data_IF_243116928273
#
_entry.id   IF_243116928273
#
_cell.length_a   1.000
_cell.length_b   1.000
_cell.length_c   1.000
_cell.angle_alpha   90.00
_cell.angle_beta   90.00
_cell.angle_gamma   90.00
#
_symmetry.space_group_name_H-M   'P 1'
#
loop_
_entity.id
_entity.type
_entity.pdbx_description
1 polymer ?
#
# COMPACT_ATOMS: atom_id res chain seq x y z
N UNK A 1 -5.27 1.65 28.37
CA UNK A 1 -5.39 2.03 27.29
C UNK A 1 -6.45 1.36 27.39
N UNK A 2 -7.86 2.09 27.05
CA UNK A 2 -9.18 1.65 26.89
C UNK A 2 -9.78 0.67 26.02
N UNK A 3 -9.61 -0.50 25.72
CA UNK A 3 -9.57 -1.40 24.47
C UNK A 3 -11.57 -1.62 24.40
N UNK A 4 -11.92 -1.36 23.36
CA UNK A 4 -13.21 -1.22 23.49
C UNK A 4 -13.55 -2.85 22.67
N UNK A 5 -14.76 -3.17 23.52
CA UNK A 5 -15.15 -4.56 23.28
C UNK A 5 -15.73 -4.77 21.59
N UNK A 6 -16.04 -6.01 20.91
CA UNK A 6 -16.94 -5.98 19.61
C UNK A 6 -18.28 -5.59 20.19
N UNK A 7 -18.64 -5.92 21.24
CA UNK A 7 -20.09 -5.62 21.90
C UNK A 7 -20.02 -4.08 22.02
N UNK A 8 -19.19 -3.42 22.79
CA UNK A 8 -19.19 -2.06 22.44
C UNK A 8 -19.27 -1.29 21.87
N UNK A 9 -18.53 -1.84 20.45
CA UNK A 9 -18.90 -1.15 19.06
C UNK A 9 -20.01 -1.26 18.64
N UNK A 10 -20.64 -2.56 18.75
CA UNK A 10 -21.99 -3.01 18.16
C UNK A 10 -23.28 -2.12 19.06
N UNK A 11 -22.75 -1.18 20.28
CA UNK A 11 -23.94 -0.82 21.23
C UNK A 11 -23.72 0.56 20.54
N UNK A 12 -22.59 1.07 20.21
CA UNK A 12 -22.14 2.18 19.84
C UNK A 12 -22.34 2.76 18.72
N UNK A 13 -22.33 2.03 17.11
CA UNK A 13 -22.58 2.17 16.38
C UNK A 13 -24.08 2.17 16.35
N UNK A 14 -24.79 1.07 16.79
CA UNK A 14 -26.81 1.46 16.77
C UNK A 14 -26.89 2.91 17.89
N UNK A 15 -26.65 3.05 18.82
CA UNK A 15 -26.77 4.45 19.71
C UNK A 15 -26.65 5.99 18.77
N UNK A 16 -25.54 5.81 17.83
CA UNK A 16 -25.08 6.81 16.51
C UNK A 16 -26.25 6.86 15.97
N UNK A 17 -27.01 6.03 15.36
CA UNK A 17 -28.15 6.04 14.36
C UNK A 17 -28.43 6.59 13.36
N UNK A 18 -26.83 6.48 12.76
CA UNK A 18 -26.36 7.04 11.38
C UNK A 18 -26.08 6.40 10.35
N UNK A 19 -26.17 6.40 9.11
CA UNK A 19 -25.85 5.48 7.78
C UNK A 19 -24.46 4.99 8.06
N UNK A 20 -23.34 6.36 8.34
CA UNK A 20 -22.04 5.42 8.74
C UNK A 20 -21.14 5.17 9.73
N UNK A 21 -21.77 5.27 10.78
CA UNK A 21 -22.04 4.18 11.87
C UNK A 21 -22.29 2.85 11.82
N UNK A 22 -23.37 2.57 10.40
CA UNK A 22 -23.82 1.57 10.24
C UNK A 22 -22.84 0.89 9.80
N UNK A 23 -22.32 1.46 8.54
CA UNK A 23 -21.41 1.25 7.27
C UNK A 23 -19.85 0.77 8.41
N UNK A 24 -19.54 1.38 9.46
CA UNK A 24 -18.44 1.36 9.87
C UNK A 24 -18.84 -0.57 10.81
N UNK A 25 -20.06 -0.51 11.45
CA UNK A 25 -20.27 -1.74 11.92
C UNK A 25 -20.21 -2.51 11.28
N UNK A 26 -21.02 -2.55 9.94
CA UNK A 26 -20.93 -4.03 8.74
C UNK A 26 -19.46 -4.15 8.50
N UNK A 27 -18.63 -2.93 7.76
CA UNK A 27 -17.29 -3.28 8.01
C UNK A 27 -16.51 -4.06 8.96
N UNK A 28 -16.32 -3.37 10.14
CA UNK A 28 -15.83 -4.06 11.40
C UNK A 28 -16.71 -5.48 11.70
N UNK A 29 -17.34 -5.50 11.29
CA UNK A 29 -17.92 -6.92 11.85
C UNK A 29 -17.72 -8.14 10.43
N UNK A 30 -17.86 -7.80 9.33
CA UNK A 30 -17.74 -8.32 7.99
C UNK A 30 -15.87 -8.68 7.82
N UNK A 31 -15.27 -7.84 7.97
CA UNK A 31 -14.00 -7.71 7.63
C UNK A 31 -12.99 -8.78 8.05
N UNK A 32 -13.35 -9.82 9.29
CA UNK A 32 -12.93 -10.62 10.28
C UNK A 32 -12.39 -12.06 9.77
N UNK A 33 -12.98 -11.89 8.94
CA UNK A 33 -13.24 -13.40 8.16
C UNK A 33 -12.51 -13.38 6.89
N UNK A 34 -11.76 -12.31 6.16
CA UNK A 34 -11.30 -12.18 4.90
C UNK A 34 -9.67 -11.71 5.46
N UNK A 35 -8.70 -12.79 4.26
CA UNK A 35 -7.18 -11.86 4.54
C UNK A 35 -7.44 -10.48 3.97
N UNK A 36 -8.28 -9.91 2.85
CA UNK A 36 -8.21 -8.23 2.93
C UNK A 36 -8.69 -7.55 4.35
N UNK A 37 -9.39 -8.11 4.63
CA UNK A 37 -10.67 -7.49 5.84
C UNK A 37 -9.61 -7.24 7.22
N UNK A 38 -9.10 -8.74 7.01
CA UNK A 38 -8.16 -8.82 8.68
C UNK A 38 -6.53 -7.97 8.18
N UNK A 39 -6.44 -7.60 7.12
CA UNK A 39 -4.89 -6.90 6.32
C UNK A 39 -5.27 -5.40 6.41
N UNK A 40 -6.77 -5.12 6.16
CA UNK A 40 -6.26 -3.54 5.97
C UNK A 40 -6.92 -3.05 7.56
N UNK A 41 -7.13 -3.62 8.45
CA UNK A 41 -7.22 -3.44 9.89
C UNK A 41 -5.60 -3.17 10.12
N UNK A 42 -4.68 -4.35 9.77
CA UNK A 42 -3.53 -3.81 10.27
C UNK A 42 -3.42 -2.48 9.62
N UNK A 43 -3.69 -2.43 7.50
CA UNK A 43 -2.78 -1.10 7.44
C UNK A 43 -3.87 0.32 8.15
N UNK A 44 -4.43 0.23 8.80
CA UNK A 44 -4.93 1.46 9.47
C UNK A 44 -4.17 1.95 10.84
N UNK A 45 -3.64 0.88 11.26
CA UNK A 45 -2.81 1.33 12.27
C UNK A 45 -1.66 1.08 12.06
N UNK A 46 -1.07 1.22 10.99
CA UNK A 46 0.36 1.87 10.29
C UNK A 46 0.34 3.66 10.80
N UNK A 47 -0.67 4.01 10.84
CA UNK A 47 -0.92 5.36 10.96
C UNK A 47 -0.04 5.63 12.33
N UNK A 48 -0.21 4.97 13.63
CA UNK A 48 0.15 5.26 14.64
C UNK A 48 1.71 4.46 15.16
N UNK A 49 2.61 3.83 13.83
CA UNK A 49 3.48 3.00 14.28
C UNK A 49 4.50 3.57 13.64
N UNK A 50 6.12 3.34 14.25
CA UNK A 50 7.30 3.68 14.18
C UNK A 50 7.77 2.13 13.22
N UNK A 51 7.01 1.38 12.49
CA UNK A 51 7.25 0.16 11.73
C UNK A 51 8.52 0.25 10.89
N UNK A 52 8.88 1.23 10.04
CA UNK A 52 9.66 1.88 9.44
C UNK A 52 10.86 2.53 10.30
N UNK A 53 11.46 2.38 10.68
CA UNK A 53 12.74 3.31 10.66
C UNK A 53 12.77 4.07 9.68
N UNK A 54 13.48 5.48 10.32
CA UNK A 54 13.61 6.48 9.24
C UNK A 54 14.78 6.26 8.39
N UNK A 55 15.54 5.83 8.69
CA UNK A 55 16.89 4.92 7.73
C UNK A 55 16.67 4.14 6.92
N UNK A 56 15.57 3.01 7.03
CA UNK A 56 14.97 2.27 5.93
C UNK A 56 14.15 2.44 5.21
N UNK A 57 13.76 3.66 5.32
CA UNK A 57 12.40 4.12 4.08
C UNK A 57 13.40 4.22 2.68
N UNK A 58 12.23 4.00 1.93
CA UNK A 58 12.97 3.72 0.57
C UNK A 58 13.31 1.93 -0.16
N UNK A 59 14.38 1.58 1.29
CA UNK A 59 14.53 0.20 1.09
C UNK A 59 13.83 -1.13 0.49
N UNK A 60 14.61 -2.30 0.20
CA UNK A 60 13.74 -3.31 0.00
C UNK A 60 13.01 -4.06 1.25
N UNK A 61 13.64 -3.50 2.54
CA UNK A 61 13.80 -4.30 3.73
C UNK A 61 12.58 -3.51 4.54
N UNK A 62 12.31 -1.94 4.20
CA UNK A 62 10.87 -1.70 4.78
C UNK A 62 9.80 -1.90 4.23
N UNK A 63 10.39 -2.25 2.53
CA UNK A 63 8.77 -2.92 2.17
C UNK A 63 8.17 -4.52 2.27
N UNK A 64 9.57 -5.35 2.53
CA UNK A 64 9.22 -6.43 3.79
C UNK A 64 9.02 -5.76 4.71
N UNK A 65 8.93 -4.98 5.75
CA UNK A 65 8.84 -5.45 6.97
C UNK A 65 7.10 -4.83 6.74
N UNK A 66 6.57 -4.06 6.02
CA UNK A 66 5.36 -3.19 5.71
C UNK A 66 4.87 -4.94 5.48
N UNK A 67 5.06 -5.70 4.50
CA UNK A 67 4.36 -6.72 4.15
C UNK A 67 3.91 -7.66 5.48
N UNK A 68 5.09 -7.62 5.64
CA UNK A 68 4.87 -9.00 6.93
C UNK A 68 3.85 -8.27 7.91
N UNK A 69 4.23 -7.06 8.24
CA UNK A 69 2.96 -6.85 8.90
C UNK A 69 1.59 -6.68 8.37
N UNK A 70 1.30 -6.41 7.32
CA UNK A 70 -0.13 -6.53 6.83
C UNK A 70 -0.86 -8.00 6.51
N UNK A 71 0.67 -9.22 6.33
CA UNK A 71 0.13 -10.06 6.23
C UNK A 71 0.10 -11.71 7.25
N UNK A 72 1.04 -10.94 7.77
CA UNK A 72 1.62 -11.77 9.20
C UNK A 72 0.78 -12.92 9.51
N UNK A 73 0.71 -13.77 9.58
CA UNK A 73 -0.56 -14.88 10.14
C UNK A 73 -1.24 -14.92 9.20
N UNK A 74 -1.44 -14.15 8.18
CA UNK A 74 -2.88 -14.06 6.74
C UNK A 74 -2.20 -15.22 5.44
N UNK A 75 -0.56 -15.24 5.52
CA UNK A 75 0.11 -15.44 4.43
C UNK A 75 1.88 -16.04 4.79
N UNK A 76 1.60 -17.79 4.74
CA UNK A 76 3.00 -18.02 5.08
C UNK A 76 4.48 -17.45 4.27
N UNK A 77 4.22 -16.52 3.49
CA UNK A 77 5.22 -15.91 2.87
C UNK A 77 5.38 -14.69 3.15
N UNK A 78 4.51 -14.52 3.94
CA UNK A 78 4.39 -12.73 4.40
C UNK A 78 6.25 -12.05 4.73
N UNK A 79 6.29 -11.06 4.27
CA UNK A 79 7.32 -10.38 4.20
C UNK A 79 8.85 -11.11 3.72
N UNK A 80 8.27 -12.49 3.00
CA UNK A 80 9.61 -12.95 1.91
C UNK A 80 9.69 -13.07 0.88
N UNK A 81 10.61 -12.26 -0.11
CA UNK A 81 10.66 -12.24 -1.43
C UNK A 81 10.47 -13.32 -1.65
N UNK A 82 9.73 -13.69 -2.76
CA UNK A 82 9.37 -14.82 -3.60
C UNK A 82 10.70 -15.50 -4.94
N UNK A 83 9.88 -16.64 -4.59
CA UNK A 83 11.27 -17.46 -5.59
C UNK A 83 10.58 -18.38 -6.64
N UNK A 84 9.56 -17.85 -7.06
CA UNK A 84 8.92 -18.45 -8.05
C UNK A 84 8.71 -17.19 -9.28
N UNK A 85 8.53 -17.32 -10.33
CA UNK A 85 7.94 -16.74 -11.46
C UNK A 85 6.50 -16.31 -11.06
N UNK A 86 6.03 -15.38 -11.38
CA UNK A 86 4.76 -14.66 -11.27
C UNK A 86 4.29 -13.52 -12.30
N UNK A 87 2.61 -14.08 -13.11
CA UNK A 87 2.48 -12.90 -13.72
C UNK A 87 0.89 -12.60 -13.23
N UNK A 88 0.16 -11.59 -13.82
CA UNK A 88 -0.89 -11.28 -13.83
C UNK A 88 -1.75 -10.59 -15.07
N UNK A 89 -2.52 -11.48 -15.54
CA UNK A 89 -3.01 -10.90 -16.83
C UNK A 89 -1.85 -11.86 -17.73
N UNK A 90 -1.49 -10.45 -18.68
CA UNK A 90 -0.46 -10.53 -19.92
C UNK A 90 0.95 -10.07 -19.11
N UNK A 91 1.01 -9.40 -17.96
CA UNK A 91 2.03 -8.61 -17.15
C UNK A 91 2.89 -9.79 -16.29
N UNK A 92 3.90 -10.35 -17.35
CA UNK A 92 5.20 -10.81 -16.81
C UNK A 92 5.84 -10.03 -15.85
N UNK A 93 5.98 -10.65 -14.51
CA UNK A 93 6.82 -9.56 -13.47
C UNK A 93 8.30 -10.40 -14.02
N UNK A 94 9.31 -9.50 -12.97
CA UNK A 94 10.43 -10.21 -13.29
C UNK A 94 10.93 -11.35 -12.77
N UNK A 95 11.74 -11.87 -13.29
CA UNK A 95 11.24 -13.41 -13.31
C UNK A 95 12.64 -13.85 -11.77
N UNK A 96 11.99 -15.23 -11.45
CA UNK A 96 12.11 -15.21 -10.17
C UNK A 96 13.93 -15.25 -9.70
N UNK A 97 14.60 -15.95 -10.83
CA UNK A 97 16.04 -15.73 -11.02
C UNK A 97 16.89 -14.46 -10.55
N UNK A 98 16.13 -13.50 -11.45
CA UNK A 98 16.88 -12.24 -11.28
C UNK A 98 16.42 -11.15 -10.34
N UNK A 99 15.21 -12.02 -9.51
CA UNK A 99 14.52 -11.12 -8.66
C UNK A 99 15.27 -10.22 -7.50
N UNK A 100 16.54 -11.16 -7.05
CA UNK A 100 17.24 -10.58 -5.66
C UNK A 100 18.24 -9.25 -6.43
N UNK A 101 18.70 -9.69 -7.54
CA UNK A 101 19.97 -8.54 -8.28
C UNK A 101 18.99 -7.00 -8.74
N UNK A 102 17.79 -7.49 -9.25
CA UNK A 102 16.92 -6.50 -10.06
C UNK A 102 16.54 -5.55 -8.35
N UNK A 103 16.15 -6.18 -7.09
CA UNK A 103 15.76 -5.52 -5.90
C UNK A 103 17.13 -4.55 -5.57
N UNK A 104 18.72 -5.43 -5.33
CA UNK A 104 19.71 -4.63 -5.26
C UNK A 104 19.76 -3.31 -6.42
N UNK A 105 19.11 -3.17 -7.69
CA UNK A 105 19.22 -1.96 -8.33
C UNK A 105 17.98 -1.03 -8.33
N UNK A 106 16.69 -1.65 -7.90
CA UNK A 106 15.96 -1.03 -7.67
C UNK A 106 16.19 -0.11 -6.27
N UNK A 107 16.55 -0.74 -4.97
CA UNK A 107 17.22 -0.04 -3.88
C UNK A 107 18.04 1.24 -4.18
N UNK A 108 18.99 1.01 -4.86
CA UNK A 108 20.01 1.70 -5.52
C UNK A 108 19.51 3.08 -6.33
N UNK A 109 18.40 3.08 -6.59
CA UNK A 109 17.92 4.25 -7.29
C UNK A 109 17.91 5.24 -6.43
N UNK A 110 18.22 6.80 -7.16
CA UNK A 110 17.88 8.08 -6.22
C UNK A 110 16.49 8.19 -6.20
N UNK A 111 15.71 8.78 -4.92
CA UNK A 111 14.74 9.41 -4.62
C UNK A 111 14.76 10.42 -3.87
N UNK A 112 15.08 11.48 -4.58
CA UNK A 112 15.08 12.72 -4.14
C UNK A 112 14.25 13.93 -4.56
N UNK A 113 13.91 13.39 -5.95
CA UNK A 113 12.85 14.32 -6.78
C UNK A 113 11.69 13.35 -6.86
N UNK A 114 10.27 14.11 -7.21
CA UNK A 114 9.49 13.11 -7.51
C UNK A 114 9.70 12.52 -8.89
N UNK A 115 10.49 12.74 -9.82
CA UNK A 115 10.53 11.83 -11.14
C UNK A 115 11.01 10.46 -10.48
N UNK A 116 12.42 10.96 -9.59
CA UNK A 116 13.35 9.71 -9.60
C UNK A 116 12.36 8.45 -8.50
N UNK A 117 11.53 9.30 -7.55
CA UNK A 117 10.77 8.35 -6.53
C UNK A 117 9.08 7.54 -7.61
N UNK A 118 9.09 8.28 -8.91
CA UNK A 118 7.80 7.52 -9.11
C UNK A 118 8.88 6.16 -10.39
N UNK A 119 10.30 7.04 -10.78
CA UNK A 119 10.97 5.46 -11.40
C UNK A 119 10.98 4.27 -10.68
N UNK A 120 11.57 5.08 -9.54
CA UNK A 120 12.08 3.43 -8.71
C UNK A 120 10.72 2.86 -8.25
N UNK A 121 9.46 3.74 -7.88
CA UNK A 121 8.38 2.80 -7.65
C UNK A 121 7.51 1.86 -8.56
N UNK A 122 7.92 2.40 -10.05
CA UNK A 122 7.61 1.43 -11.44
C UNK A 122 8.52 0.70 -11.68
N UNK A 123 9.66 0.37 -11.38
CA UNK A 123 10.62 -0.50 -10.63
C UNK A 123 10.51 -1.79 -9.64
N UNK A 124 10.21 -1.02 -8.80
CA UNK A 124 9.34 -1.79 -7.24
C UNK A 124 8.44 -2.37 -8.24
N UNK A 125 7.35 -1.88 -8.82
CA UNK A 125 6.26 -3.05 -9.40
C UNK A 125 6.53 -3.78 -10.12
N UNK A 126 7.39 -3.50 -11.12
CA UNK A 126 7.79 -4.36 -12.34
C UNK A 126 8.33 -5.86 -11.34
N UNK A 127 9.61 -5.30 -10.41
CA UNK A 127 10.25 -6.95 -9.23
C UNK A 127 8.57 -7.20 -9.13
N UNK A 128 7.80 -6.81 -8.11
CA UNK A 128 6.55 -7.49 -7.88
C UNK A 128 7.33 -8.58 -6.71
N UNK A 129 7.98 -8.06 -5.42
CA UNK A 129 8.52 -8.93 -4.95
C UNK A 129 8.09 -10.10 -3.97
N UNK A 130 6.86 -10.03 -4.00
CA UNK A 130 6.06 -10.79 -2.62
C UNK A 130 5.15 -11.77 -3.78
N UNK A 131 4.35 -12.80 -3.46
CA UNK A 131 3.45 -13.99 -4.32
C UNK A 131 2.20 -13.34 -4.17
N UNK A 132 1.57 -12.42 -2.96
CA UNK A 132 0.77 -11.42 -3.39
C UNK A 132 0.66 -10.21 -2.49
N UNK A 133 -0.36 -9.35 -2.54
CA UNK A 133 0.07 -8.44 -1.25
C UNK A 133 1.12 -7.14 -1.77
N UNK A 134 1.34 -7.24 -2.87
CA UNK A 134 2.68 -6.37 -3.77
C UNK A 134 1.69 -4.52 -3.70
N UNK A 135 0.77 -4.61 -4.45
CA UNK A 135 0.13 -3.19 -5.10
C UNK A 135 -0.37 -2.67 -3.19
N UNK A 136 -0.74 -3.29 -2.38
CA UNK A 136 -1.31 -2.88 -0.85
C UNK A 136 0.06 -2.32 -0.20
N UNK A 137 1.21 -3.11 -0.55
CA UNK A 137 2.33 -2.83 0.26
C UNK A 137 3.61 -1.40 -0.47
N UNK A 138 3.16 -1.58 -1.63
CA UNK A 138 3.96 -0.99 -2.44
C UNK A 138 3.84 0.48 -2.53
N UNK A 139 2.41 0.50 -2.42
CA UNK A 139 1.44 2.27 -2.14
C UNK A 139 1.94 2.57 -0.75
N UNK A 140 1.67 1.92 0.12
CA UNK A 140 2.27 2.55 1.16
C UNK A 140 3.68 2.82 1.48
N UNK A 141 4.76 1.95 0.92
CA UNK A 141 5.57 2.20 0.71
C UNK A 141 6.14 3.25 0.13
N UNK A 142 5.80 3.54 -1.13
CA UNK A 142 5.54 5.08 -2.00
C UNK A 142 5.34 6.58 -0.85
N UNK A 143 4.24 6.00 -0.22
CA UNK A 143 4.12 7.05 0.68
C UNK A 143 5.08 7.54 1.83
N UNK A 144 5.48 6.24 2.28
CA UNK A 144 7.33 6.55 3.08
C UNK A 144 7.79 7.18 2.35
N UNK A 145 8.17 7.26 1.17
CA UNK A 145 8.68 7.69 0.91
C UNK A 145 9.18 9.39 0.00
N UNK A 146 7.28 9.51 -0.41
CA UNK A 146 7.18 10.95 -0.68
C UNK A 146 6.96 12.00 0.97
N UNK A 147 6.64 10.95 1.99
CA UNK A 147 6.86 11.86 3.27
C UNK A 147 8.15 12.25 3.58
N UNK A 148 9.41 11.65 3.84
CA UNK A 148 10.09 11.79 4.05
C UNK A 148 10.91 12.72 3.32
N UNK A 149 11.09 12.39 1.52
CA UNK A 149 11.60 12.99 0.78
C UNK A 149 11.20 14.77 0.87
N UNK A 150 9.88 14.78 0.09
CA UNK A 150 9.38 15.87 -0.41
C UNK A 150 8.38 16.22 0.54
N UNK A 151 7.78 15.64 1.88
CA UNK A 151 7.06 16.14 3.13
C UNK A 151 5.12 15.89 2.42
N UNK A 152 5.35 15.09 1.20
CA UNK A 152 4.12 15.17 0.80
C UNK A 152 3.71 13.86 0.68
N UNK A 153 2.23 13.40 0.69
CA UNK A 153 1.86 12.00 0.03
C UNK A 153 0.53 11.98 -1.00
N UNK A 154 0.06 10.88 -0.93
CA UNK A 154 -0.61 10.79 -2.42
C UNK A 154 -1.97 10.80 -2.05
N UNK A 155 -3.29 11.49 -2.32
CA UNK A 155 -4.40 11.55 -1.71
C UNK A 155 -5.26 10.06 -3.21
N UNK A 156 -4.90 9.21 -2.50
CA UNK A 156 -5.25 8.11 -3.50
C UNK A 156 -6.54 8.15 -3.96
N UNK A 157 -7.28 8.90 -2.79
CA UNK A 157 -8.74 9.11 -3.31
C UNK A 157 -9.43 9.94 -4.55
N UNK A 158 -7.69 10.70 -5.22
CA UNK A 158 -8.29 11.29 -6.67
C UNK A 158 -7.82 10.55 -7.63
N UNK A 159 -7.40 9.14 -7.66
CA UNK A 159 -7.07 8.72 -8.32
C UNK A 159 -8.24 7.42 -8.76
N UNK A 160 -8.78 7.48 -9.94
CA UNK A 160 -9.83 6.09 -10.52
C UNK A 160 -8.65 4.68 -10.40
N UNK A 161 -9.63 3.99 -10.21
CA UNK A 161 -8.92 2.62 -10.31
C UNK A 161 -8.45 1.81 -11.46
N UNK A 162 -9.44 1.99 -12.46
CA UNK A 162 -9.09 1.73 -14.13
C UNK A 162 -7.98 2.55 -14.75
N UNK A 163 -8.02 3.53 -14.35
CA UNK A 163 -7.00 4.52 -14.79
C UNK A 163 -5.55 4.30 -13.97
N UNK A 164 -5.21 4.50 -13.10
CA UNK A 164 -4.28 3.50 -12.19
C UNK A 164 -3.75 1.96 -12.56
N UNK A 165 -4.94 1.45 -12.65
CA UNK A 165 -4.14 0.07 -12.99
C UNK A 165 -3.74 0.02 -14.62
N UNK A 166 -4.23 0.73 -15.46
CA UNK A 166 -4.13 0.67 -16.58
C UNK A 166 -2.64 1.82 -17.01
N UNK A 167 -2.50 2.60 -16.17
CA UNK A 167 -1.09 3.41 -16.03
C UNK A 167 -0.02 2.22 -15.45
N UNK A 168 -0.46 1.88 -14.34
CA UNK A 168 0.54 0.67 -13.75
C UNK A 168 0.82 -0.47 -15.03
N UNK A 169 0.28 -1.15 -15.77
CA UNK A 169 0.52 -2.04 -16.56
C UNK A 169 1.50 -0.96 -17.91
N UNK A 170 0.83 0.06 -18.36
CA UNK A 170 1.85 0.70 -19.36
C UNK A 170 3.26 1.05 -18.64
N UNK A 171 3.28 1.61 -17.74
CA UNK A 171 4.88 2.26 -17.18
C UNK A 171 5.45 1.45 -17.63
N UNK A 172 5.50 -0.04 -17.70
CA UNK A 172 6.80 -1.20 -17.97
C UNK A 172 7.49 -0.43 -19.25
N UNK A 173 6.93 0.40 -20.08
CA UNK A 173 7.63 1.02 -21.24
C UNK A 173 7.16 2.54 -21.64
N UNK A 174 6.19 3.16 -20.80
CA UNK A 174 5.81 3.99 -20.42
C UNK A 174 5.08 4.88 -19.08
N UNK A 175 6.05 5.35 -18.40
CA UNK A 175 5.15 5.70 -17.45
C UNK A 175 4.61 7.54 -16.96
N UNK A 176 4.79 7.77 -18.38
CA UNK A 176 3.86 9.39 -18.08
C UNK A 176 2.55 9.27 -17.71
N UNK A 177 1.55 8.50 -18.15
CA UNK A 177 0.52 8.26 -17.29
C UNK A 177 0.64 8.44 -15.43
N UNK A 178 1.48 7.31 -15.45
CA UNK A 178 1.32 7.02 -13.68
C UNK A 178 1.77 8.10 -13.36
N UNK A 179 3.01 9.34 -13.96
CA UNK A 179 3.40 10.22 -12.94
C UNK A 179 2.40 11.27 -13.15
N UNK A 180 1.75 11.52 -14.48
CA UNK A 180 0.54 12.69 -14.17
C UNK A 180 -0.84 12.31 -13.03
N UNK A 181 -1.07 11.31 -13.10
CA UNK A 181 -1.88 10.50 -11.53
C UNK A 181 -1.68 10.77 -10.41
N UNK A 182 0.07 10.17 -10.01
CA UNK A 182 0.44 10.97 -9.16
C UNK A 182 0.91 11.91 -8.52
N UNK A 183 1.30 13.06 -9.60
CA UNK A 183 1.43 14.16 -9.55
C UNK A 183 0.25 15.23 -8.60
N UNK A 184 -1.15 14.93 -9.80
CA UNK A 184 -2.20 15.32 -9.41
C UNK A 184 -2.71 15.01 -8.04
N UNK A 185 -2.51 14.21 -7.69
CA UNK A 185 -2.97 13.37 -6.07
C UNK A 185 -1.83 13.92 -4.75
N UNK A 186 -0.84 14.65 -5.45
CA UNK A 186 -0.25 14.74 -4.30
C UNK A 186 -0.64 15.71 -3.50
N UNK A 187 -0.35 15.48 -1.83
CA UNK A 187 -0.91 17.01 -1.35
C UNK A 187 0.12 16.54 0.08
N UNK A 188 0.17 18.08 0.58
CA UNK A 188 0.67 18.16 2.11
C UNK A 188 0.31 17.50 3.13
N UNK A 189 -0.95 17.00 2.88
CA UNK A 189 -1.70 16.54 4.14
C UNK A 189 -1.37 15.57 5.01
N UNK A 190 0.33 15.20 5.07
CA UNK A 190 0.94 13.61 5.71
C UNK A 190 0.85 13.75 6.99
N UNK A 191 0.05 14.72 7.72
CA UNK A 191 -0.17 14.49 9.26
C UNK A 191 -1.75 14.60 9.26
N UNK A 192 -2.66 14.26 8.21
CA UNK A 192 -4.27 13.98 8.24
C UNK A 192 -4.55 12.69 8.25
N UNK A 193 -5.07 12.15 9.51
CA UNK A 193 -5.50 10.80 9.37
C UNK A 193 -6.45 10.29 8.60
N UNK A 194 -7.37 11.33 8.50
CA UNK A 194 -8.67 10.89 7.44
C UNK A 194 -8.16 10.78 5.88
N UNK A 195 -7.22 11.65 5.46
CA UNK A 195 -6.32 11.16 4.13
C UNK A 195 -5.92 9.68 3.83
N UNK A 196 -4.95 9.32 4.89
CA UNK A 196 -4.40 8.39 5.61
C UNK A 196 -5.66 6.99 5.39
N UNK A 197 -6.63 7.11 6.02
CA UNK A 197 -7.40 6.01 6.10
C UNK A 197 -8.21 5.67 5.02
N UNK A 198 -8.12 7.28 4.33
CA UNK A 198 -9.13 6.92 2.62
C UNK A 198 -7.66 6.29 1.78
N UNK A 199 -6.54 6.99 1.86
CA UNK A 199 -5.30 6.25 1.20
C UNK A 199 -5.77 4.86 1.41
N UNK A 200 -5.52 4.29 2.31
CA UNK A 200 -5.78 2.59 2.77
C UNK A 200 -7.20 2.24 2.16
N UNK A 201 -8.32 2.42 2.00
CA UNK A 201 -9.45 2.44 1.60
C UNK A 201 -9.10 2.33 0.21
N UNK A 202 -8.70 3.19 -0.57
CA UNK A 202 -8.46 3.00 -2.29
C UNK A 202 -7.44 2.26 -2.50
N UNK A 203 -6.80 1.74 -1.91
CA UNK A 203 -5.44 0.77 -2.17
C UNK A 203 -5.89 -0.33 -1.63
N UNK A 204 -6.65 -0.82 -1.25
CA UNK A 204 -7.78 -2.01 -1.04
C UNK A 204 -8.30 -2.23 -2.12
N UNK A 205 -9.71 -1.18 -2.77
CA UNK A 205 -10.35 -0.90 -3.43
C UNK A 205 -9.67 -1.68 -4.68
N UNK A 206 -8.17 -1.11 -5.27
CA UNK A 206 -7.66 -1.43 -6.04
C UNK A 206 -7.45 -2.70 -6.51
N UNK A 207 -7.17 -3.68 -5.47
CA UNK A 207 -7.01 -5.03 -5.55
C UNK A 207 -8.59 -5.78 -5.69
N UNK A 208 -9.29 -5.39 -5.76
CA UNK A 208 -10.76 -5.70 -6.10
C UNK A 208 -11.42 -5.94 -7.23
#
# INVERSE_FOLDING_TARGET
TDVISQDGVDKLAKAIHNQQAMAFLDWFTYSDNTIDGQSIKKAYTLWESDLVADKDVGKVKSLQQIHAYLFGGLYDFAGKIRTKTIAKGNTLFCLAEHLHNYLKIVEAMPETTFDEIVDKYVEMNAAHPFMEGNGRSTRIWLDLIFKKRMKMCVDWSKIDKKEYLDAMIASHTNSRRIRELLQEALTDKINDRETFMKGIDYSYYYEQ
#
